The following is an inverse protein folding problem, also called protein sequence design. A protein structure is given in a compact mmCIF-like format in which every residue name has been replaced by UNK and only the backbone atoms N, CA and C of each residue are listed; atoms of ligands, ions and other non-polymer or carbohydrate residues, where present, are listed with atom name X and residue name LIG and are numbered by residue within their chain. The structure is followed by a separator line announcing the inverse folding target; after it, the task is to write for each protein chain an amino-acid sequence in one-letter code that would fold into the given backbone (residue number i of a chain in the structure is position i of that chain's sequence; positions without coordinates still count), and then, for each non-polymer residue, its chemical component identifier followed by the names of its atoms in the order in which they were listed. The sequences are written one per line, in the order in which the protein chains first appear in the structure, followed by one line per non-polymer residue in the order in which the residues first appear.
data_IF_946804785939
#
_entry.id   IF_946804785939
#
_cell.length_a   1.000
_cell.length_b   1.000
_cell.length_c   1.000
_cell.angle_alpha   90.00
_cell.angle_beta   90.00
_cell.angle_gamma   90.00
#
_symmetry.space_group_name_H-M   'P 1'
#
loop_
_entity.id
_entity.type
_entity.pdbx_description
1 polymer ?
#
# COMPACT_ATOMS: atom_id res chain seq x y z
N UNK A 1 24.48 -7.23 -2.56
CA UNK A 1 24.00 -6.62 -1.33
C UNK A 1 22.40 -6.66 -1.51
N UNK A 2 22.02 -7.97 -0.16
CA UNK A 2 20.50 -7.78 -0.13
C UNK A 2 20.05 -6.15 0.23
N UNK A 3 19.51 -5.91 -0.39
CA UNK A 3 18.85 -4.50 -0.33
C UNK A 3 18.01 -4.97 0.84
N UNK A 4 17.97 -3.75 2.13
CA UNK A 4 17.03 -3.95 2.81
C UNK A 4 15.81 -4.16 2.38
N UNK A 5 14.91 -5.00 3.30
CA UNK A 5 13.32 -5.29 2.62
C UNK A 5 12.81 -3.82 3.31
N UNK A 6 12.21 -3.21 2.35
CA UNK A 6 11.51 -1.89 2.65
C UNK A 6 9.99 -2.41 2.67
N UNK A 7 9.12 -1.69 3.21
CA UNK A 7 7.95 -2.01 2.97
C UNK A 7 6.69 -0.48 2.33
N UNK A 8 5.65 -1.41 1.47
CA UNK A 8 5.26 -0.37 1.00
C UNK A 8 3.70 -0.30 1.80
N UNK A 9 3.14 1.08 1.82
CA UNK A 9 1.34 1.34 2.34
C UNK A 9 1.32 1.55 0.85
N UNK A 10 -0.14 1.15 0.61
CA UNK A 10 -0.88 0.94 -0.39
C UNK A 10 -2.41 1.31 0.27
N UNK A 11 -3.20 2.80 -0.60
CA UNK A 11 -4.24 2.29 -0.51
C UNK A 11 -4.81 1.56 -1.90
N UNK A 12 -5.68 0.79 -1.37
CA UNK A 12 -6.61 -0.02 -2.40
C UNK A 12 -8.02 0.54 -3.03
N UNK A 13 -8.13 1.86 -2.60
CA UNK A 13 -8.69 2.40 -3.17
C UNK A 13 -10.28 1.53 -3.01
N UNK A 14 -11.59 2.02 -4.00
CA UNK A 14 -13.31 1.16 -4.47
C UNK A 14 -12.68 1.62 -5.91
N UNK A 15 -13.18 1.11 -7.03
CA UNK A 15 -13.38 1.18 -8.29
C UNK A 15 -14.96 1.36 -8.46
N UNK A 16 -15.56 0.12 -7.61
CA UNK A 16 -17.28 0.49 -7.95
C UNK A 16 -17.62 2.34 -7.14
N UNK A 17 -16.66 2.28 -6.30
CA UNK A 17 -16.72 3.80 -5.74
C UNK A 17 -16.56 4.96 -6.01
N UNK A 18 -15.44 5.18 -7.12
CA UNK A 18 -14.59 5.66 -7.62
C UNK A 18 -13.46 6.41 -7.22
N UNK A 19 -13.16 5.60 -6.12
CA UNK A 19 -12.17 5.72 -5.48
C UNK A 19 -10.91 5.22 -5.34
N UNK A 20 -9.34 6.39 -5.93
CA UNK A 20 -8.53 5.50 -6.60
C UNK A 20 -7.85 5.00 -5.72
N UNK A 21 -6.60 3.78 -6.63
CA UNK A 21 -5.60 3.31 -5.56
C UNK A 21 -4.23 4.42 -5.73
N UNK A 22 -3.38 4.38 -4.59
CA UNK A 22 -2.20 5.13 -4.29
C UNK A 22 -1.21 4.72 -3.71
N UNK A 23 0.43 4.67 -4.13
CA UNK A 23 1.02 4.60 -2.76
C UNK A 23 0.79 5.65 -2.44
N UNK A 24 0.82 5.03 -1.24
CA UNK A 24 1.18 6.27 0.26
C UNK A 24 2.19 6.26 0.73
N UNK A 25 3.46 5.63 0.51
CA UNK A 25 4.71 5.61 0.90
C UNK A 25 5.51 3.97 1.24
N UNK A 26 7.01 4.57 1.17
CA UNK A 26 7.56 3.22 1.61
C UNK A 26 8.41 3.08 2.91
N UNK A 27 8.50 2.62 3.90
CA UNK A 27 9.24 2.35 4.90
C UNK A 27 10.19 1.38 5.17
N UNK A 28 10.89 1.88 5.91
CA UNK A 28 12.50 1.16 6.60
C UNK A 28 11.47 -0.80 6.98
N UNK A 29 10.70 -0.09 7.89
CA UNK A 29 10.17 -1.44 8.70
C UNK A 29 8.72 -1.62 8.83
N UNK A 30 8.44 -2.73 8.44
CA UNK A 30 7.17 -2.97 9.20
C UNK A 30 5.96 -2.44 9.86
N UNK A 31 6.73 -2.44 10.87
CA UNK A 31 5.70 -1.65 12.18
C UNK A 31 5.71 -0.30 11.95
N UNK A 32 6.61 0.65 11.37
CA UNK A 32 6.23 1.82 10.90
C UNK A 32 5.18 2.07 9.67
N UNK A 33 5.45 0.91 8.46
CA UNK A 33 4.10 1.12 7.43
C UNK A 33 2.75 0.67 8.47
N UNK A 34 2.95 -0.49 9.11
CA UNK A 34 1.69 -0.46 9.88
C UNK A 34 0.94 0.66 10.57
N UNK A 35 1.78 1.39 11.42
CA UNK A 35 1.27 2.16 11.92
C UNK A 35 0.72 3.45 11.28
N UNK A 36 1.14 3.72 9.63
CA UNK A 36 0.74 4.23 9.18
C UNK A 36 -0.45 4.33 8.32
N UNK A 37 -0.56 3.14 7.93
CA UNK A 37 -1.73 2.06 8.06
C UNK A 37 -3.10 2.23 8.54
N UNK A 38 -2.39 2.03 9.79
CA UNK A 38 -3.54 2.37 10.96
C UNK A 38 -3.82 3.64 11.08
N UNK A 39 -3.18 4.68 10.85
CA UNK A 39 -3.56 6.22 11.30
C UNK A 39 -4.69 6.72 9.70
N UNK A 40 -4.10 6.52 8.57
CA UNK A 40 -4.47 6.54 7.46
C UNK A 40 -5.62 5.88 7.70
N UNK A 41 -6.33 4.65 8.07
CA UNK A 41 -7.26 4.02 8.19
C UNK A 41 -8.20 5.05 8.92
N UNK A 42 -8.02 5.04 10.18
CA UNK A 42 -8.39 5.95 11.29
C UNK A 42 -9.19 7.76 10.50
N UNK A 43 -8.09 8.13 9.65
CA UNK A 43 -8.27 9.34 9.47
C UNK A 43 -9.57 9.40 8.05
N UNK A 44 -9.21 8.42 7.30
CA UNK A 44 -9.11 8.67 5.66
C UNK A 44 -10.37 7.12 5.48
N UNK A 45 -10.39 6.34 6.14
CA UNK A 45 -11.57 5.68 5.67
C UNK A 45 -12.72 5.70 4.70
N UNK A 46 -12.96 6.80 4.99
CA UNK A 46 -14.31 7.04 4.06
C UNK A 46 -13.55 8.86 3.20
N UNK A 47 -13.41 8.54 1.92
CA UNK A 47 -13.12 9.90 1.14
C UNK A 47 -13.10 9.80 -0.03
N UNK A 48 -13.57 11.08 -0.89
CA UNK A 48 -13.61 11.05 -2.05
C UNK A 48 -14.98 10.39 -2.45
N UNK A 49 -16.35 9.97 -1.60
CA UNK A 49 -17.31 9.60 -1.67
C UNK A 49 -17.27 7.80 -1.56
N UNK A 50 -15.77 7.20 -1.08
CA UNK A 50 -16.12 5.70 -1.10
C UNK A 50 -15.72 5.42 -0.05
N UNK A 51 -15.48 4.25 0.32
CA UNK A 51 -14.22 3.49 1.20
C UNK A 51 -12.90 3.23 0.95
N UNK A 52 -11.68 3.61 1.77
CA UNK A 52 -10.60 3.08 1.53
C UNK A 52 -10.00 2.26 2.29
N UNK A 53 -8.85 1.42 1.65
CA UNK A 53 -8.64 0.36 2.51
C UNK A 53 -6.85 0.43 2.36
N UNK A 54 -6.38 0.55 3.77
CA UNK A 54 -4.95 0.76 3.70
C UNK A 54 -4.12 -0.41 4.18
N UNK A 55 -2.86 -0.82 3.02
CA UNK A 55 -2.73 -2.57 3.19
C UNK A 55 -1.37 -2.45 3.02
N UNK A 56 -0.55 -3.02 3.84
CA UNK A 56 1.23 -2.81 4.05
C UNK A 56 1.42 -4.26 3.21
N UNK A 57 2.55 -3.81 1.85
CA UNK A 57 3.25 -5.02 1.19
C UNK A 57 4.82 -4.59 1.56
N UNK A 58 5.26 -6.10 1.43
CA UNK A 58 7.05 -5.72 1.51
C UNK A 58 7.20 -5.14 -0.02
N UNK A 59 8.42 -4.10 -0.02
CA UNK A 59 8.63 -3.32 -1.48
C UNK A 59 9.19 -4.75 -2.12
N UNK A 60 9.06 -5.07 -3.46
CA UNK A 60 9.46 -6.15 -4.09
C UNK A 60 11.05 -5.93 -4.84
N UNK A 61 11.83 -6.78 -5.17
CA UNK A 61 12.64 -6.37 -6.13
C UNK A 61 12.55 -5.62 -7.47
N UNK A 62 13.64 -4.60 -7.55
CA UNK A 62 13.11 -3.45 -8.56
C UNK A 62 13.27 -4.27 -10.09
N UNK A 63 12.61 -4.10 -11.00
CA UNK A 63 12.38 -4.37 -12.32
C UNK A 63 11.75 -6.00 -12.12
N UNK A 64 11.17 -6.73 -11.37
CA UNK A 64 10.80 -8.15 -11.32
C UNK A 64 9.27 -8.07 -11.21
N UNK A 65 8.28 -8.80 -12.09
CA UNK A 65 6.76 -9.08 -12.27
C UNK A 65 6.91 -10.24 -11.55
N UNK A 66 5.75 -10.16 -10.12
CA UNK A 66 5.32 -10.84 -9.63
C UNK A 66 4.95 -12.01 -10.14
N UNK A 67 5.78 -13.39 -10.49
CA UNK A 67 5.42 -14.72 -10.88
C UNK A 67 4.19 -15.46 -11.09
N UNK A 68 2.88 -14.62 -10.44
CA UNK A 68 1.69 -14.92 -10.97
C UNK A 68 1.02 -14.09 -12.00
N UNK A 69 1.64 -13.42 -12.37
CA UNK A 69 0.87 -12.64 -13.50
C UNK A 69 2.13 -13.02 -15.10
N UNK A 70 1.84 -13.52 -15.78
CA UNK A 70 2.43 -14.19 -17.16
C UNK A 70 2.35 -12.74 -17.80
N UNK A 71 3.81 -12.26 -18.15
CA UNK A 71 3.81 -10.69 -18.83
C UNK A 71 4.91 -11.15 -19.77
#
# INVERSE_FOLDING_TARGET
MDTPQMFLVVNIGCIDCGVSSDIVGVFETEAQANQIASDCWKKYRWREGGENAFEVFPLPEVGVINPNYEL
#
